data_IF_098504239015
#
_entry.id   IF_098504239015
#
_cell.length_a   1.000
_cell.length_b   1.000
_cell.length_c   1.000
_cell.angle_alpha   90.00
_cell.angle_beta   90.00
_cell.angle_gamma   90.00
#
_symmetry.space_group_name_H-M   'P 1'
#
loop_
_entity.id
_entity.type
_entity.pdbx_description
1 polymer ?
#
# COMPACT_ATOMS: atom_id res chain seq x y z
N UNK A 1 -49.44 -38.54 -18.87
CA UNK A 1 -48.99 -36.96 -18.73
C UNK A 1 -47.72 -37.48 -18.09
N UNK A 2 -46.48 -38.31 -17.81
CA UNK A 2 -46.04 -38.96 -16.94
C UNK A 2 -44.58 -38.44 -18.48
N UNK A 3 -44.65 -38.94 -19.61
CA UNK A 3 -44.15 -38.56 -20.95
C UNK A 3 -43.59 -37.21 -21.48
N UNK A 4 -44.38 -35.70 -21.14
CA UNK A 4 -44.50 -34.88 -21.62
C UNK A 4 -43.29 -33.67 -20.53
N UNK A 5 -43.42 -34.34 -19.51
CA UNK A 5 -42.61 -33.69 -18.51
C UNK A 5 -41.41 -34.46 -18.05
N UNK A 6 -40.85 -35.38 -18.92
CA UNK A 6 -39.81 -35.93 -18.46
C UNK A 6 -38.81 -35.44 -19.90
N UNK A 7 -39.83 -34.60 -21.17
CA UNK A 7 -38.85 -33.58 -22.20
C UNK A 7 -38.23 -32.95 -21.75
N UNK A 8 -38.96 -32.14 -21.02
CA UNK A 8 -39.07 -30.86 -20.93
C UNK A 8 -37.52 -30.84 -19.31
N UNK A 9 -38.07 -31.93 -18.28
CA UNK A 9 -36.45 -31.94 -17.55
C UNK A 9 -35.66 -31.84 -18.50
N UNK A 10 -35.71 -32.97 -18.96
CA UNK A 10 -34.57 -33.77 -19.89
C UNK A 10 -33.58 -32.08 -20.88
N UNK A 11 -34.78 -31.13 -21.25
CA UNK A 11 -33.97 -29.83 -21.72
C UNK A 11 -33.71 -28.84 -20.94
N UNK A 12 -34.18 -28.93 -20.08
CA UNK A 12 -33.86 -27.95 -18.95
C UNK A 12 -32.79 -28.34 -17.99
N UNK A 13 -32.42 -29.88 -18.18
CA UNK A 13 -31.21 -29.95 -17.44
C UNK A 13 -29.65 -29.80 -18.41
N UNK A 14 -30.09 -29.97 -19.75
CA UNK A 14 -28.80 -29.55 -20.62
C UNK A 14 -28.72 -28.43 -20.74
N UNK A 15 -29.87 -27.49 -20.77
CA UNK A 15 -29.63 -25.83 -20.35
C UNK A 15 -28.65 -25.52 -19.52
N UNK A 16 -28.69 -26.08 -18.28
CA UNK A 16 -28.27 -25.86 -16.74
C UNK A 16 -26.87 -26.13 -17.36
N UNK A 17 -26.41 -27.84 -17.83
CA UNK A 17 -24.90 -28.40 -18.28
C UNK A 17 -24.26 -27.30 -18.92
N UNK A 18 -25.10 -26.58 -20.34
CA UNK A 18 -24.35 -25.61 -21.00
C UNK A 18 -24.26 -24.11 -20.23
N UNK A 19 -24.93 -24.13 -19.70
CA UNK A 19 -24.90 -22.34 -18.66
C UNK A 19 -23.88 -22.75 -17.79
N UNK A 20 -23.52 -23.98 -16.59
CA UNK A 20 -22.70 -24.98 -15.90
C UNK A 20 -21.26 -24.57 -16.53
N UNK A 21 -21.29 -25.15 -17.71
CA UNK A 21 -20.11 -25.27 -18.75
C UNK A 21 -19.34 -23.68 -19.26
N UNK A 22 -20.64 -23.07 -19.66
CA UNK A 22 -20.31 -21.18 -19.91
C UNK A 22 -19.81 -20.74 -18.76
N UNK A 23 -20.42 -20.82 -17.72
CA UNK A 23 -20.04 -20.04 -16.49
C UNK A 23 -18.79 -20.46 -16.11
N UNK A 24 -18.27 -21.68 -16.35
CA UNK A 24 -17.09 -22.50 -16.04
C UNK A 24 -15.74 -21.81 -16.83
N UNK A 25 -16.11 -21.61 -17.53
CA UNK A 25 -15.26 -21.17 -19.06
C UNK A 25 -14.94 -19.71 -19.28
N UNK A 26 -16.08 -19.07 -19.04
CA UNK A 26 -15.84 -17.22 -18.94
C UNK A 26 -15.92 -16.82 -17.47
N UNK A 27 -15.93 -17.25 -16.33
CA UNK A 27 -15.94 -16.68 -14.88
C UNK A 27 -14.93 -16.01 -14.52
N UNK A 28 -13.70 -16.79 -15.15
CA UNK A 28 -12.11 -15.79 -14.90
C UNK A 28 -12.38 -14.54 -16.03
N UNK A 29 -13.13 -14.20 -16.80
CA UNK A 29 -12.67 -12.63 -17.76
C UNK A 29 -13.73 -11.90 -16.96
N UNK A 30 -14.94 -12.77 -15.87
CA UNK A 30 -15.61 -11.58 -15.42
C UNK A 30 -15.22 -11.22 -13.83
N UNK A 31 -14.12 -12.07 -13.21
CA UNK A 31 -13.75 -11.69 -12.42
C UNK A 31 -12.60 -10.74 -12.39
N UNK A 32 -11.79 -10.77 -13.63
CA UNK A 32 -11.21 -10.01 -13.85
C UNK A 32 -11.25 -8.81 -14.52
N UNK A 33 -12.03 -8.71 -15.25
CA UNK A 33 -13.24 -7.30 -15.88
C UNK A 33 -13.64 -6.70 -14.66
N UNK A 34 -13.86 -7.22 -13.20
CA UNK A 34 -14.26 -7.24 -12.03
C UNK A 34 -13.49 -6.24 -11.35
N UNK A 35 -12.53 -6.96 -10.37
CA UNK A 35 -10.82 -6.38 -10.67
C UNK A 35 -10.53 -5.34 -10.96
N UNK A 36 -10.24 -5.09 -12.30
CA UNK A 36 -10.02 -3.89 -13.00
C UNK A 36 -10.64 -2.73 -12.69
N UNK A 37 -11.79 -3.16 -12.99
CA UNK A 37 -12.57 -1.66 -12.56
C UNK A 37 -12.47 -1.51 -11.11
N UNK A 38 -12.42 -2.22 -10.38
CA UNK A 38 -12.27 -1.73 -8.50
C UNK A 38 -11.55 -0.77 -8.46
N UNK A 39 -9.81 -1.92 -9.16
CA UNK A 39 -8.50 -1.22 -8.90
C UNK A 39 -8.54 0.31 -10.13
N UNK A 40 -9.54 0.64 -11.09
CA UNK A 40 -8.94 1.59 -11.24
C UNK A 40 -10.06 3.01 -10.27
N UNK A 41 -11.50 2.70 -10.06
CA UNK A 41 -11.80 2.79 -9.19
C UNK A 41 -11.42 3.69 -7.78
N UNK A 42 -10.27 2.39 -7.14
CA UNK A 42 -9.60 2.99 -5.89
C UNK A 42 -8.36 3.76 -6.22
N UNK A 43 -7.66 3.65 -7.04
CA UNK A 43 -6.71 4.25 -7.44
C UNK A 43 -6.92 5.87 -8.10
N UNK A 44 -8.10 6.02 -8.89
CA UNK A 44 -8.35 7.31 -9.07
C UNK A 44 -9.05 7.92 -7.74
N UNK A 45 -9.73 7.55 -6.79
CA UNK A 45 -10.05 8.15 -5.25
C UNK A 45 -8.80 8.70 -4.70
N UNK A 46 -7.57 7.49 -5.23
CA UNK A 46 -6.22 7.76 -4.08
C UNK A 46 -5.62 8.86 -4.66
N UNK A 47 -5.60 9.37 -5.93
CA UNK A 47 -5.41 10.75 -6.62
C UNK A 47 -3.83 10.39 -6.40
N UNK A 48 -3.41 8.99 -7.00
CA UNK A 48 -1.80 8.79 -7.28
C UNK A 48 -1.31 9.75 -8.63
N UNK A 49 0.16 9.74 -8.64
CA UNK A 49 0.29 10.50 -9.63
C UNK A 49 0.39 9.40 -11.29
N UNK A 50 0.01 10.41 -12.35
CA UNK A 50 -0.30 9.49 -13.58
C UNK A 50 0.50 8.35 -14.38
N UNK A 51 2.13 9.03 -14.12
CA UNK A 51 2.77 7.78 -13.83
C UNK A 51 2.84 6.51 -13.03
N UNK A 52 2.77 6.56 -11.50
CA UNK A 52 2.71 5.68 -11.34
C UNK A 52 1.73 4.88 -10.65
N UNK A 53 0.55 5.65 -11.16
CA UNK A 53 -1.01 5.02 -11.41
C UNK A 53 -1.04 4.01 -12.62
N UNK A 54 -0.25 4.44 -13.83
CA UNK A 54 0.13 3.52 -14.94
C UNK A 54 1.07 2.28 -15.19
N UNK A 55 1.94 2.37 -14.31
CA UNK A 55 2.46 1.14 -14.00
C UNK A 55 2.20 0.03 -13.15
N UNK A 56 1.40 0.89 -11.94
CA UNK A 56 0.28 -0.05 -10.80
C UNK A 56 -0.06 -0.66 -11.72
N UNK A 57 -1.17 0.11 -12.57
CA UNK A 57 -2.15 -0.93 -13.25
C UNK A 57 -1.43 -1.72 -15.05
N UNK A 58 -0.70 -1.46 -15.18
CA UNK A 58 0.44 -2.24 -16.33
C UNK A 58 0.63 -3.57 -15.13
N UNK A 59 1.20 -3.43 -13.77
CA UNK A 59 1.56 -4.73 -13.11
C UNK A 59 0.05 -5.38 -12.96
N UNK A 60 -0.81 -4.82 -12.52
CA UNK A 60 -2.36 -5.44 -12.31
C UNK A 60 -3.18 -6.18 -13.75
N UNK A 61 -2.78 -5.14 -14.88
CA UNK A 61 -3.30 -5.67 -16.18
C UNK A 61 -2.61 -7.14 -16.66
N UNK A 62 -0.96 -7.19 -16.13
CA UNK A 62 -0.61 -8.25 -16.51
C UNK A 62 -0.93 -9.77 -15.67
N UNK A 63 -0.92 -9.54 -14.33
CA UNK A 63 -1.85 -10.36 -13.59
C UNK A 63 -3.00 -10.69 -13.85
N UNK A 64 -3.93 -10.12 -14.38
CA UNK A 64 -4.88 -10.01 -14.86
C UNK A 64 -5.30 -11.03 -16.02
N UNK A 65 -4.47 -10.66 -16.73
CA UNK A 65 -4.12 -10.97 -17.88
C UNK A 65 -3.33 -12.49 -17.77
N UNK A 66 -2.42 -13.17 -17.36
CA UNK A 66 -1.69 -14.39 -16.38
C UNK A 66 -3.27 -15.24 -16.06
N UNK A 67 -4.20 -14.55 -15.51
CA UNK A 67 -5.28 -15.30 -14.53
C UNK A 67 -6.35 -15.69 -15.74
N UNK A 68 -6.74 -14.73 -16.61
CA UNK A 68 -7.53 -14.81 -17.95
C UNK A 68 -7.10 -16.48 -18.99
N UNK A 69 -5.48 -15.76 -18.91
CA UNK A 69 -4.91 -16.77 -20.62
C UNK A 69 -5.40 -18.43 -19.44
N UNK A 70 -5.08 -18.30 -18.17
CA UNK A 70 -5.26 -19.75 -17.26
C UNK A 70 -3.20 -20.11 -16.93
N UNK A 71 -2.78 -19.15 -17.31
CA UNK A 71 -1.43 -19.50 -16.88
C UNK A 71 -0.66 -19.46 -15.32
N UNK A 72 -1.85 -18.61 -14.47
CA UNK A 72 -1.78 -19.07 -12.95
C UNK A 72 -3.69 -19.49 -12.94
N UNK A 73 -3.36 -20.28 -11.78
CA UNK A 73 -4.39 -21.07 -11.53
C UNK A 73 -5.26 -19.64 -10.62
N UNK A 74 -6.35 -20.46 -9.86
CA UNK A 74 -7.42 -19.60 -8.93
C UNK A 74 -6.60 -19.23 -7.19
N UNK A 75 -6.00 -20.72 -7.26
CA UNK A 75 -4.92 -20.14 -5.85
C UNK A 75 -4.10 -19.38 -5.74
N UNK A 76 -3.55 -19.57 -6.86
CA UNK A 76 -2.05 -18.92 -7.44
C UNK A 76 -2.54 -17.03 -7.26
N UNK A 77 -3.54 -16.60 -7.95
CA UNK A 77 -4.27 -15.68 -8.27
C UNK A 77 -4.57 -14.62 -6.81
N UNK A 78 -5.35 -15.72 -6.34
CA UNK A 78 -6.10 -15.14 -4.75
C UNK A 78 -4.22 -15.21 -3.69
N UNK A 79 -3.68 -15.92 -4.01
CA UNK A 79 -2.62 -16.24 -3.20
C UNK A 79 -1.92 -14.91 -3.44
N UNK A 80 -1.88 -14.04 -4.35
CA UNK A 80 -0.87 -12.82 -4.29
C UNK A 80 -1.86 -11.51 -4.14
N UNK A 81 -3.17 -11.75 -3.94
CA UNK A 81 -4.04 -10.58 -3.07
C UNK A 81 -3.95 -11.05 -1.37
N UNK A 82 -4.13 -12.27 -1.19
CA UNK A 82 -3.19 -12.57 -0.10
C UNK A 82 -2.06 -12.00 0.96
N UNK A 83 -1.26 -12.68 -0.11
CA UNK A 83 0.09 -11.76 0.57
C UNK A 83 0.38 -10.25 -0.01
N UNK A 84 -0.30 -9.68 -0.34
CA UNK A 84 -0.44 -8.16 -0.95
C UNK A 84 -0.92 -7.45 0.42
N UNK A 85 -1.97 -8.04 0.71
CA UNK A 85 -3.27 -7.49 1.95
C UNK A 85 -1.90 -8.19 3.12
N UNK A 86 -1.16 -8.93 3.57
CA UNK A 86 -0.17 -9.19 4.82
C UNK A 86 1.15 -8.78 4.32
N UNK A 87 1.31 -8.04 3.40
CA UNK A 87 2.33 -7.13 3.30
C UNK A 87 2.60 -5.41 3.34
N UNK A 88 3.15 -5.12 4.08
CA UNK A 88 3.66 -4.01 4.35
C UNK A 88 3.31 -2.76 3.50
N UNK A 89 3.72 -3.18 2.50
CA UNK A 89 3.45 -2.18 1.25
C UNK A 89 1.92 -1.87 1.27
N UNK A 90 0.77 -2.31 1.46
CA UNK A 90 -0.10 -1.55 1.45
C UNK A 90 -1.07 -0.86 2.56
N UNK A 91 0.13 -1.06 3.84
CA UNK A 91 0.15 0.06 4.58
C UNK A 91 0.78 1.22 4.30
N UNK A 92 1.84 0.94 3.81
CA UNK A 92 2.99 2.01 3.64
C UNK A 92 2.57 2.75 2.23
N UNK A 93 1.58 2.39 1.37
CA UNK A 93 1.09 3.20 0.32
C UNK A 93 -0.11 3.81 0.53
N UNK A 94 -1.63 3.27 1.72
CA UNK A 94 -2.04 4.30 2.17
C UNK A 94 -1.73 5.78 2.79
N UNK A 95 -0.54 5.48 3.69
CA UNK A 95 -0.07 6.48 4.56
C UNK A 95 0.90 7.17 3.28
N UNK A 96 1.17 7.19 2.24
CA UNK A 96 2.25 7.44 1.16
C UNK A 96 0.58 8.37 0.56
N UNK A 97 -0.21 7.89 0.10
CA UNK A 97 -1.78 8.76 -0.31
C UNK A 97 -1.80 10.12 -0.04
N UNK A 98 -1.63 9.87 1.65
CA UNK A 98 -2.46 10.75 2.34
C UNK A 98 -2.05 12.35 2.24
N UNK A 99 -0.77 12.51 1.47
CA UNK A 99 -0.49 13.83 1.24
C UNK A 99 -1.28 14.20 0.03
N UNK A 100 -1.82 13.32 -0.71
CA UNK A 100 -3.05 13.72 -2.11
C UNK A 100 -4.36 13.76 -1.56
N UNK A 101 -4.24 12.73 -0.77
CA UNK A 101 -5.81 13.01 -0.01
C UNK A 101 -6.29 14.38 0.60
N UNK A 102 -5.10 14.31 1.38
CA UNK A 102 -5.28 15.73 2.63
C UNK A 102 -4.40 16.79 2.46
N UNK A 103 -3.10 16.61 2.51
CA UNK A 103 -2.39 17.55 2.85
C UNK A 103 -2.27 18.36 1.13
N UNK A 104 -1.92 18.31 0.64
CA UNK A 104 -2.05 19.11 -0.79
C UNK A 104 -3.13 19.94 -0.95
N UNK A 105 -3.77 19.55 -0.49
CA UNK A 105 -5.35 20.95 -0.97
C UNK A 105 -5.74 21.61 0.45
N UNK A 106 -5.30 20.88 1.16
CA UNK A 106 -5.29 21.54 2.69
C UNK A 106 -5.23 22.79 2.67
N UNK A 107 -5.73 23.90 4.15
CA UNK A 107 -5.26 24.91 4.30
C UNK A 107 -3.89 25.40 5.26
N UNK A 108 -3.33 24.04 5.40
CA UNK A 108 -1.94 24.27 5.86
C UNK A 108 -1.59 25.22 4.87
N UNK A 109 -0.20 25.97 5.66
CA UNK A 109 1.11 27.00 5.19
C UNK A 109 1.80 25.81 4.48
N UNK A 110 2.92 26.24 3.37
CA UNK A 110 3.65 25.86 2.57
C UNK A 110 4.95 25.20 3.67
N UNK A 111 4.93 25.25 4.55
CA UNK A 111 5.87 25.01 5.14
C UNK A 111 5.40 23.38 6.04
N UNK A 112 4.21 23.84 6.71
CA UNK A 112 3.50 22.53 7.29
C UNK A 112 3.24 21.71 6.38
N UNK A 113 3.03 21.54 5.07
CA UNK A 113 2.81 21.08 4.30
C UNK A 113 4.20 20.06 3.95
N UNK A 114 4.89 20.87 3.79
CA UNK A 114 5.99 19.98 3.03
C UNK A 114 6.81 19.39 4.20
N UNK A 115 6.91 19.63 6.00
CA UNK A 115 7.07 19.07 6.95
C UNK A 115 6.08 17.91 6.90
N UNK A 116 4.58 17.93 6.76
CA UNK A 116 3.88 16.73 6.68
C UNK A 116 4.22 15.58 5.65
N UNK A 117 5.03 16.10 4.47
CA UNK A 117 5.68 15.04 3.12
C UNK A 117 6.62 14.29 4.25
N UNK A 118 7.45 15.00 4.89
CA UNK A 118 8.49 14.34 5.54
C UNK A 118 7.88 13.28 6.22
N UNK A 119 7.47 13.62 7.46
CA UNK A 119 6.83 13.29 8.31
C UNK A 119 6.01 11.66 7.84
N UNK A 120 5.41 12.02 7.02
CA UNK A 120 4.35 10.62 6.43
C UNK A 120 5.03 10.20 5.50
N UNK A 121 6.38 10.23 4.89
CA UNK A 121 7.06 9.41 4.05
C UNK A 121 8.18 8.90 4.98
N UNK A 122 8.42 9.44 6.68
CA UNK A 122 9.36 8.73 7.47
C UNK A 122 8.31 7.44 7.84
N UNK A 123 7.23 7.89 8.43
CA UNK A 123 5.98 6.68 8.62
C UNK A 123 5.70 5.55 7.81
N UNK A 124 5.88 6.07 6.27
CA UNK A 124 5.64 5.33 5.47
C UNK A 124 6.62 4.33 5.42
N UNK A 125 7.80 4.55 5.05
CA UNK A 125 9.83 3.79 5.30
C UNK A 125 9.42 2.89 6.44
N UNK A 126 8.95 3.32 7.24
CA UNK A 126 9.02 2.67 8.71
C UNK A 126 7.79 1.27 8.64
N UNK A 127 6.95 1.35 7.99
CA UNK A 127 6.28 0.41 7.95
C UNK A 127 6.46 -0.10 7.00
N UNK A 128 7.00 0.51 5.84
CA UNK A 128 7.54 -0.90 4.67
C UNK A 128 8.78 -1.38 4.91
N UNK A 129 9.69 -1.24 5.93
CA UNK A 129 10.77 -1.55 6.34
C UNK A 129 10.52 -2.80 7.72
N UNK A 130 9.42 -2.95 7.94
CA UNK A 130 8.94 -3.35 9.04
C UNK A 130 9.24 -2.83 10.84
N UNK A 131 10.19 -1.79 10.64
CA UNK A 131 10.37 -0.92 11.68
C UNK A 131 9.43 -0.66 12.48
N UNK A 132 8.46 -0.28 11.97
CA UNK A 132 7.26 -0.08 12.63
C UNK A 132 5.95 -0.84 12.47
N UNK A 133 5.03 -1.19 13.17
CA UNK A 133 3.97 -1.86 13.39
C UNK A 133 2.82 -2.29 12.88
N UNK A 134 1.87 -2.42 11.79
CA UNK A 134 0.96 -2.20 10.47
C UNK A 134 -0.22 -1.43 11.61
N UNK A 135 0.03 -2.22 12.61
CA UNK A 135 -1.02 -1.54 13.76
C UNK A 135 -1.40 0.02 14.38
N UNK A 136 0.19 0.35 14.33
CA UNK A 136 0.11 1.87 14.25
C UNK A 136 -0.56 3.26 13.29
N UNK A 137 -0.75 2.18 11.57
CA UNK A 137 -1.60 3.11 11.28
C UNK A 137 -2.73 3.77 12.02
N UNK A 138 -3.61 2.73 12.43
CA UNK A 138 -5.06 3.51 13.07
C UNK A 138 -4.22 4.40 13.99
N UNK A 139 -3.99 4.35 14.52
CA UNK A 139 -3.19 5.32 15.86
C UNK A 139 -2.41 7.05 15.30
N UNK A 140 -2.14 6.54 13.84
CA UNK A 140 -2.03 8.34 13.27
C UNK A 140 -3.02 8.68 12.40
N UNK A 141 -3.89 7.55 11.93
CA UNK A 141 -5.29 8.18 11.20
C UNK A 141 -6.00 8.77 12.32
N UNK A 142 -5.91 8.09 13.26
CA UNK A 142 -7.15 8.06 14.10
C UNK A 142 -7.78 9.55 14.02
N UNK A 143 -7.26 10.65 14.16
CA UNK A 143 -7.86 12.54 13.58
C UNK A 143 -8.55 12.20 12.58
N UNK A 144 -8.46 11.43 11.14
CA UNK A 144 -9.07 11.97 10.02
C UNK A 144 -9.87 10.36 10.11
N UNK A 145 -9.86 10.01 10.55
CA UNK A 145 -10.81 8.78 10.48
C UNK A 145 -11.88 8.39 11.26
N UNK A 146 -13.04 7.90 10.88
CA UNK A 146 -14.63 7.59 11.34
C UNK A 146 -14.57 5.72 11.69
N UNK A 147 -15.21 5.64 12.21
CA UNK A 147 -16.43 4.58 12.51
C UNK A 147 -17.78 4.54 11.75
N UNK A 148 -18.23 5.56 11.92
CA UNK A 148 -19.82 5.70 10.81
C UNK A 148 -19.39 6.63 9.59
N UNK A 149 -18.96 5.85 8.61
CA UNK A 149 -19.05 6.50 7.38
C UNK A 149 -19.82 7.17 6.66
N UNK A 150 -20.21 8.17 6.17
CA UNK A 150 -21.02 8.91 5.22
C UNK A 150 -20.83 8.18 3.54
N UNK A 151 -21.33 8.66 2.65
CA UNK A 151 -21.32 8.70 1.67
C UNK A 151 -20.16 8.71 0.54
N UNK A 152 -19.43 9.48 0.89
CA UNK A 152 -18.36 11.15 0.57
C UNK A 152 -16.87 10.23 1.02
N UNK A 153 -17.09 9.16 2.51
CA UNK A 153 -15.90 8.91 3.22
C UNK A 153 -15.08 7.59 2.24
N UNK A 154 -14.08 7.54 2.51
CA UNK A 154 -12.83 6.42 2.02
C UNK A 154 -13.02 5.32 3.13
N UNK A 155 -13.92 4.15 2.68
CA UNK A 155 -14.05 3.18 3.39
C UNK A 155 -12.98 2.25 3.02
N UNK A 156 -12.35 1.84 4.33
CA UNK A 156 -11.09 1.08 4.46
C UNK A 156 -11.73 -0.26 5.19
N UNK A 157 -11.50 -1.50 4.67
CA UNK A 157 -11.40 -2.58 5.24
C UNK A 157 -10.27 -3.13 5.68
N UNK A 158 -9.51 -2.93 6.81
CA UNK A 158 -8.06 -3.27 7.05
C UNK A 158 -7.99 -4.89 8.25
N UNK A 159 -8.05 -5.93 7.45
CA UNK A 159 -7.73 -7.13 8.49
C UNK A 159 -6.71 -7.07 9.55
N UNK A 160 -7.19 -6.50 11.05
CA UNK A 160 -6.31 -6.63 12.71
C UNK A 160 -6.02 -8.03 12.71
N UNK A 161 -5.40 -8.90 12.30
CA UNK A 161 -4.75 -10.34 12.39
C UNK A 161 -5.77 -11.01 12.78
N UNK A 162 -5.95 -12.39 13.50
CA UNK A 162 -6.79 -13.50 13.87
C UNK A 162 -8.00 -13.17 14.29
N UNK A 163 -8.41 -11.32 14.86
CA UNK A 163 -9.81 -11.33 15.49
C UNK A 163 -10.53 -10.68 14.55
N UNK A 164 -10.51 -10.62 12.79
CA UNK A 164 -11.39 -10.22 12.70
C UNK A 164 -11.01 -8.64 11.44
N UNK A 165 -11.49 -8.24 10.44
CA UNK A 165 -11.79 -7.55 10.25
C UNK A 165 -12.25 -6.07 10.44
N UNK A 166 -11.84 -4.70 10.91
CA UNK A 166 -12.11 -3.56 11.39
C UNK A 166 -12.33 -2.60 9.91
N UNK A 167 -13.51 -2.19 10.15
CA UNK A 167 -13.87 -1.41 8.98
C UNK A 167 -13.82 -0.05 9.80
N UNK A 168 -12.89 0.87 9.07
CA UNK A 168 -13.36 2.26 9.52
C UNK A 168 -12.85 3.04 8.00
N UNK A 169 -13.19 4.17 8.29
CA UNK A 169 -12.78 5.10 6.83
C UNK A 169 -12.44 6.45 7.20
N UNK A 170 -11.48 6.76 6.07
CA UNK A 170 -11.23 8.30 6.25
C UNK A 170 -12.22 9.21 5.62
N UNK A 171 -12.44 9.92 6.51
CA UNK A 171 -13.00 11.32 6.30
C UNK A 171 -13.13 12.16 5.41
N UNK A 172 -13.76 12.52 4.63
CA UNK A 172 -13.87 13.30 3.39
C UNK A 172 -13.37 14.52 3.63
N UNK A 173 -12.08 15.29 2.76
CA UNK A 173 -11.20 15.98 2.73
C UNK A 173 -11.80 17.45 3.19
N UNK A 174 -13.02 17.91 2.92
CA UNK A 174 -13.72 18.80 3.56
C UNK A 174 -13.93 18.84 4.89
N UNK A 175 -14.28 17.24 5.85
CA UNK A 175 -14.84 17.52 6.83
C UNK A 175 -13.49 17.41 7.88
N UNK A 176 -12.02 17.35 6.95
CA UNK A 176 -11.00 17.67 7.95
C UNK A 176 -10.48 18.94 7.89
N UNK A 177 -10.58 19.07 9.41
CA UNK A 177 -9.42 20.20 9.57
C UNK A 177 -8.10 20.57 9.54
N UNK A 178 -7.75 21.56 9.62
CA UNK A 178 -5.80 21.85 9.52
C UNK A 178 -5.47 21.23 11.00
N UNK A 179 -6.48 21.10 12.22
CA UNK A 179 -5.81 20.77 13.57
C UNK A 179 -5.79 19.50 13.14
N UNK A 180 -6.57 18.51 13.03
CA UNK A 180 -7.01 17.34 12.52
C UNK A 180 -5.30 16.71 11.64
N UNK A 181 -5.36 17.31 10.59
CA UNK A 181 -3.77 17.09 9.79
C UNK A 181 -2.98 17.37 10.56
N UNK A 182 -2.58 18.83 11.65
CA UNK A 182 -1.40 18.43 12.76
C UNK A 182 -1.35 17.36 13.54
N UNK A 183 -2.54 16.96 14.25
CA UNK A 183 -2.43 15.72 14.72
C UNK A 183 -1.79 14.76 13.89
N UNK A 184 -2.55 14.51 12.69
CA UNK A 184 -2.06 13.47 11.87
C UNK A 184 -0.78 13.13 11.99
N UNK A 185 -0.02 14.27 11.46
CA UNK A 185 1.63 14.73 11.15
C UNK A 185 2.29 14.76 12.48
N UNK A 186 1.58 14.74 13.88
CA UNK A 186 2.90 14.81 15.34
C UNK A 186 2.77 13.44 15.12
N UNK A 187 1.85 12.40 15.22
CA UNK A 187 1.08 11.02 15.51
C UNK A 187 2.24 10.35 14.50
N UNK A 188 2.39 10.68 13.32
CA UNK A 188 3.67 10.30 12.50
C UNK A 188 5.17 10.48 12.77
N UNK A 189 5.06 11.78 12.82
CA UNK A 189 6.32 12.16 13.31
C UNK A 189 7.19 11.25 14.68
N UNK A 190 5.79 11.40 15.71
CA UNK A 190 6.55 10.49 16.94
C UNK A 190 6.49 9.19 16.68
N UNK A 191 5.46 8.29 16.18
CA UNK A 191 6.11 6.87 15.54
C UNK A 191 7.14 6.68 14.85
N UNK A 192 7.43 7.24 13.87
CA UNK A 192 8.84 7.45 13.21
C UNK A 192 10.34 7.85 14.40
N UNK A 193 10.09 9.09 14.62
CA UNK A 193 10.78 9.30 15.51
C UNK A 193 11.39 8.05 16.76
N UNK A 194 10.27 7.71 17.20
CA UNK A 194 10.45 6.34 18.51
C UNK A 194 11.17 4.91 17.54
N UNK A 195 10.91 4.61 16.44
CA UNK A 195 11.47 3.60 16.08
C UNK A 195 12.62 4.34 15.06
N UNK A 196 12.74 5.50 15.13
CA UNK A 196 14.79 6.21 14.98
C UNK A 196 14.83 5.83 13.23
N UNK A 197 13.42 6.23 12.41
CA UNK A 197 13.80 6.69 11.37
C UNK A 197 14.81 7.70 10.77
N UNK A 198 15.21 7.37 10.02
CA UNK A 198 15.97 8.72 9.44
C UNK A 198 15.13 9.89 8.83
N UNK A 199 15.59 11.19 9.10
CA UNK A 199 14.72 12.37 8.70
C UNK A 199 14.29 12.42 7.21
N UNK A 200 15.42 11.84 6.19
CA UNK A 200 15.39 12.08 4.57
C UNK A 200 14.84 10.51 4.30
N UNK A 201 14.73 9.95 4.51
CA UNK A 201 14.78 8.09 3.71
C UNK A 201 14.18 8.38 2.85
N UNK A 202 14.18 6.98 1.53
CA UNK A 202 14.42 7.24 0.60
C UNK A 202 12.68 7.12 0.13
N UNK A 203 12.36 7.47 -1.19
CA UNK A 203 10.69 7.49 -1.48
C UNK A 203 10.72 5.85 -2.08
N UNK A 204 9.72 5.25 -1.37
CA UNK A 204 9.51 3.97 -1.53
C UNK A 204 8.22 4.07 -3.32
N UNK A 205 9.07 3.73 -4.19
CA UNK A 205 8.16 3.22 -5.39
C UNK A 205 7.70 1.83 -5.02
N UNK A 206 6.33 2.39 -4.91
CA UNK A 206 4.83 1.35 -4.63
C UNK A 206 4.71 0.87 -6.09
N UNK A 207 4.87 1.21 -7.37
CA UNK A 207 4.90 0.17 -8.76
C UNK A 207 6.18 -0.76 -8.77
N UNK A 208 7.33 -0.43 -8.40
CA UNK A 208 8.50 -1.75 -8.44
C UNK A 208 8.17 -2.61 -7.04
N UNK A 209 7.64 -1.77 -5.78
CA UNK A 209 7.56 -3.03 -5.45
C UNK A 209 6.35 -3.85 -5.52
N UNK A 210 5.31 -3.48 -5.90
CA UNK A 210 4.08 -4.37 -5.82
C UNK A 210 4.58 -5.14 -7.06
N UNK A 211 5.34 -4.85 -8.26
CA UNK A 211 5.60 -6.01 -8.93
C UNK A 211 6.60 -6.95 -8.90
N UNK A 212 7.53 -6.85 -7.81
CA UNK A 212 8.26 -7.86 -7.15
C UNK A 212 7.26 -8.72 -5.73
N UNK A 213 6.51 -8.34 -5.43
CA UNK A 213 5.64 -8.48 -4.36
C UNK A 213 4.63 -9.97 -5.22
N UNK A 214 4.37 -9.60 -6.37
CA UNK A 214 3.28 -9.89 -7.27
C UNK A 214 4.41 -10.82 -7.28
N UNK A 215 5.19 -11.04 -8.00
CA UNK A 215 6.73 -12.31 -8.33
C UNK A 215 7.02 -12.92 -7.28
N UNK A 216 7.20 -12.56 -6.05
CA UNK A 216 7.35 -13.49 -5.14
C UNK A 216 5.81 -14.37 -4.89
N UNK A 217 4.97 -13.74 -4.89
CA UNK A 217 3.87 -14.14 -4.49
C UNK A 217 3.60 -15.36 -5.69
N UNK A 218 3.99 -15.43 -6.59
CA UNK A 218 3.83 -16.35 -7.98
C UNK A 218 4.76 -17.14 -7.63
N UNK A 219 5.99 -17.17 -7.24
CA UNK A 219 7.26 -17.89 -7.36
C UNK A 219 8.36 -17.71 -8.47
N UNK A 220 7.75 -16.48 -9.11
CA UNK A 220 8.62 -15.85 -10.43
C UNK A 220 9.61 -15.16 -10.62
N UNK A 221 10.48 -14.86 -11.14
CA UNK A 221 11.62 -14.04 -11.40
C UNK A 221 10.69 -12.73 -11.38
N UNK A 222 11.54 -11.94 -10.51
CA UNK A 222 11.33 -10.37 -10.20
C UNK A 222 11.32 -9.45 -11.37
N UNK A 223 12.37 -10.53 -12.23
CA UNK A 223 12.85 -9.43 -13.74
C UNK A 223 11.54 -9.49 -14.64
N UNK A 224 10.39 -10.41 -14.53
CA UNK A 224 9.63 -10.32 -15.60
C UNK A 224 8.44 -9.67 -15.14
N UNK A 225 8.59 -8.90 -13.83
CA UNK A 225 7.15 -8.19 -13.57
C UNK A 225 8.14 -6.55 -13.54
N UNK A 226 9.13 -6.49 -12.82
CA UNK A 226 10.12 -5.03 -12.99
C UNK A 226 11.28 -5.59 -13.77
N UNK A 227 11.66 -4.72 -14.76
CA UNK A 227 12.55 -4.57 -15.66
C UNK A 227 14.15 -4.62 -14.78
N UNK A 228 14.36 -3.92 -14.33
CA UNK A 228 15.36 -3.32 -13.34
C UNK A 228 15.38 -4.28 -11.33
N UNK A 229 14.31 -5.08 -11.80
CA UNK A 229 14.12 -5.63 -10.28
C UNK A 229 15.67 -6.30 -9.76
N UNK A 230 16.67 -6.44 -10.04
CA UNK A 230 17.76 -7.13 -9.61
C UNK A 230 18.27 -5.95 -9.37
N UNK A 231 18.67 -4.51 -9.60
CA UNK A 231 19.39 -3.56 -8.90
C UNK A 231 18.39 -2.86 -7.61
N UNK A 232 17.29 -2.93 -7.31
CA UNK A 232 16.30 -2.56 -6.70
C UNK A 232 16.38 -3.49 -5.69
N UNK A 233 16.57 -5.07 -5.83
CA UNK A 233 16.73 -5.99 -4.74
C UNK A 233 18.29 -5.83 -4.37
N UNK A 234 19.29 -5.48 -4.94
CA UNK A 234 20.60 -5.11 -4.70
C UNK A 234 20.81 -4.05 -4.02
N UNK A 235 20.06 -3.41 -3.58
CA UNK A 235 20.47 -1.68 -3.13
C UNK A 235 19.56 -1.93 -1.52
N UNK A 236 18.62 -2.96 -1.55
CA UNK A 236 17.95 -3.20 -0.47
C UNK A 236 18.79 -4.23 1.01
N UNK A 237 19.81 -4.91 -0.04
CA UNK A 237 20.22 -6.01 0.26
C UNK A 237 21.70 -5.33 1.17
N UNK A 238 22.00 -3.96 0.69
CA UNK A 238 22.86 -3.82 1.89
C UNK A 238 22.72 -3.41 3.11
N UNK A 239 23.49 -3.81 3.99
CA UNK A 239 23.43 -3.45 5.27
C UNK A 239 23.93 -2.05 5.57
N UNK A 240 23.46 -0.96 5.83
CA UNK A 240 23.91 0.51 6.20
C UNK A 240 25.37 0.24 6.53
N UNK A 241 25.94 0.41 5.67
CA UNK A 241 27.18 0.14 6.24
C UNK A 241 27.54 1.40 7.15
N UNK A 242 27.94 1.60 8.88
CA UNK A 242 27.83 2.34 9.41
C UNK A 242 29.14 3.01 9.07
N UNK A 243 29.48 3.91 8.46
CA UNK A 243 30.54 4.91 8.59
C UNK A 243 30.50 4.93 9.94
N UNK A 244 32.30 4.38 10.53
CA UNK A 244 32.30 4.84 11.52
C UNK A 244 32.55 6.48 11.72
N UNK A 245 31.42 6.99 12.60
CA UNK A 245 31.72 8.10 13.34
C UNK A 245 33.21 8.53 13.70
N UNK A 246 33.85 8.93 12.82
CA UNK A 246 35.61 9.36 13.33
C UNK A 246 34.96 10.38 14.54
N UNK A 247 35.53 9.81 15.67
CA UNK A 247 35.60 10.64 17.03
C UNK A 247 36.67 11.69 17.27
N UNK A 248 36.19 12.46 16.51
CA UNK A 248 37.78 13.61 16.73
C UNK A 248 37.27 14.61 18.02
N UNK A 249 38.31 13.75 19.15
CA UNK A 249 38.38 14.32 20.13
C UNK A 249 39.50 15.62 20.45
N UNK A 250 39.56 16.18 19.13
CA UNK A 250 40.76 17.50 19.80
C UNK A 250 39.95 18.86 20.28
N UNK A 251 39.91 18.91 21.84
CA UNK A 251 39.27 19.82 22.03
C UNK A 251 40.32 20.31 23.06
N UNK A 252 40.46 21.93 22.39
CA UNK A 252 41.68 22.54 22.53
C UNK A 252 42.03 23.47 24.00
N UNK A 253 42.93 22.54 24.44
CA UNK A 253 43.75 22.51 26.08
C UNK A 253 43.86 24.72 25.91
N UNK A 254 43.30 25.00 27.32
CA UNK A 254 43.10 26.02 27.74
C UNK A 254 44.80 27.15 27.96
N UNK A 255 44.62 27.94 27.72
CA UNK A 255 45.72 29.50 27.85
C UNK A 255 45.26 29.37 29.48
N UNK A 256 46.61 29.11 30.46
CA UNK A 256 46.72 30.40 31.69
C UNK A 256 47.93 29.93 32.02
N UNK A 257 49.40 30.67 31.79
CA UNK A 257 50.39 30.64 32.31
C UNK A 257 50.95 32.43 33.00
N UNK A 258 49.82 32.38 33.91
CA UNK A 258 50.51 34.07 34.78
C UNK A 258 50.76 33.61 35.84
N UNK A 259 52.04 33.99 36.17
CA UNK A 259 52.52 33.87 37.64
C UNK A 259 53.91 34.98 37.56
N UNK A 260 54.00 35.80 37.73
CA UNK A 260 55.44 36.77 37.88
C UNK A 260 54.85 37.00 39.13
N UNK A 261 55.76 37.34 40.29
CA UNK A 261 56.74 38.01 40.05
C UNK A 261 58.68 37.37 40.44
#
# INVERSE_FOLDING_TARGET
>A
MLVGCLSVLAVVIVVVIIATIFVIRSYRGWIAGGIEKAADAALVQMQLDDGEQTEVMAHMTMLLDKYKSKEIDNEAFFGVFGKLVESPLVASALVGGIDKLYIADSELNDEEKTDARVQLRRFANGLFEEQIDPSEVEVVLASVSTTTPDDNDIVLQYQTGPAGSTQFALRSADEVSGDDLRELIAQARAKADDAGIESDPPEIDISDTLGIAIAEALGEDPTLWVPNANELLESQSDPVEQTPVDEDPETPGDLDDNDGP
#
